data_IF_346120701118
#
_entry.id   IF_346120701118
#
_cell.length_a   1.000
_cell.length_b   1.000
_cell.length_c   1.000
_cell.angle_alpha   90.00
_cell.angle_beta   90.00
_cell.angle_gamma   90.00
#
_symmetry.space_group_name_H-M   'P 1'
#
loop_
_entity.id
_entity.type
_entity.pdbx_description
1 polymer ?
#
# COMPACT_ATOMS: atom_id res chain seq x y z
N UNK A 1 4.38 -12.87 -12.63
CA UNK A 1 3.83 -11.88 -13.23
C UNK A 1 2.59 -10.48 -12.84
N UNK A 2 2.94 -9.91 -13.41
CA UNK A 2 1.99 -8.53 -13.08
C UNK A 2 0.66 -8.54 -14.09
N UNK A 3 -0.78 -8.58 -13.59
CA UNK A 3 -1.59 -8.68 -13.88
C UNK A 3 -2.48 -7.90 -13.81
N UNK A 4 -2.72 -6.64 -14.91
CA UNK A 4 -3.57 -5.88 -14.51
C UNK A 4 -5.58 -6.56 -13.88
N UNK A 5 -6.03 -6.04 -13.12
CA UNK A 5 -7.39 -6.17 -12.90
C UNK A 5 -8.30 -4.84 -12.66
N UNK A 6 -9.69 -5.23 -12.56
CA UNK A 6 -10.37 -4.23 -12.65
C UNK A 6 -10.37 -3.79 -11.04
N UNK A 7 -10.21 -2.27 -10.43
CA UNK A 7 -10.30 -2.22 -9.24
C UNK A 7 -11.61 -2.29 -8.65
N UNK A 8 -12.48 -2.26 -9.36
CA UNK A 8 -14.30 -2.58 -8.66
C UNK A 8 -14.06 -4.08 -8.21
N UNK A 9 -13.33 -5.09 -8.94
CA UNK A 9 -13.22 -6.59 -8.35
C UNK A 9 -12.60 -6.60 -7.50
N UNK A 10 -11.16 -5.93 -7.33
CA UNK A 10 -10.32 -6.19 -6.33
C UNK A 10 -11.25 -5.70 -4.63
N UNK A 11 -12.33 -4.80 -5.17
CA UNK A 11 -12.74 -4.03 -4.34
C UNK A 11 -14.24 -4.82 -3.89
N UNK A 12 -14.31 -5.81 -4.30
CA UNK A 12 -15.35 -7.00 -3.76
C UNK A 12 -14.79 -7.85 -2.56
N UNK A 13 -13.23 -7.54 -2.37
CA UNK A 13 -13.03 -8.15 -1.02
C UNK A 13 -13.13 -6.75 0.26
N UNK A 14 -13.95 -7.85 1.01
CA UNK A 14 -14.57 -7.11 2.19
C UNK A 14 -13.63 -6.27 2.96
N UNK A 15 -12.93 -7.21 3.40
CA UNK A 15 -11.93 -6.30 4.58
C UNK A 15 -10.89 -5.25 3.72
N UNK A 16 -10.10 -5.57 2.60
CA UNK A 16 -9.69 -4.24 1.93
C UNK A 16 -10.75 -3.40 1.86
N UNK A 17 -12.16 -3.47 1.47
CA UNK A 17 -12.73 -2.30 0.96
C UNK A 17 -13.18 -1.85 2.04
N UNK A 18 -13.13 -2.39 3.41
CA UNK A 18 -13.98 -1.37 4.88
C UNK A 18 -12.53 -0.85 5.13
N UNK A 19 -11.72 -1.40 4.84
CA UNK A 19 -9.97 -0.55 5.15
C UNK A 19 -9.77 1.00 4.57
N UNK A 20 -9.84 0.47 3.03
CA UNK A 20 -10.06 1.63 2.26
C UNK A 20 -11.27 3.14 2.21
N UNK A 21 -12.49 2.25 3.27
CA UNK A 21 -13.51 3.38 3.34
C UNK A 21 -12.95 3.69 4.29
N UNK A 22 -12.97 3.05 5.57
CA UNK A 22 -12.42 3.95 6.55
C UNK A 22 -11.41 5.07 6.20
N UNK A 23 -10.00 4.70 5.70
CA UNK A 23 -9.42 5.56 5.14
C UNK A 23 -9.95 7.15 4.19
N UNK A 24 -10.69 6.62 3.10
CA UNK A 24 -11.36 7.40 2.64
C UNK A 24 -12.14 8.33 3.15
N UNK A 25 -13.34 7.78 4.45
CA UNK A 25 -14.07 8.59 4.81
C UNK A 25 -12.92 9.69 5.95
N UNK A 26 -12.12 9.38 6.52
CA UNK A 26 -11.57 10.19 6.97
C UNK A 26 -10.93 11.11 6.45
N UNK A 27 -10.27 11.11 5.15
CA UNK A 27 -9.97 12.31 4.54
C UNK A 27 -11.16 13.15 3.99
N UNK A 28 -11.96 12.82 3.36
CA UNK A 28 -12.94 13.21 2.91
C UNK A 28 -14.04 13.88 3.81
N UNK A 29 -13.93 13.47 5.14
CA UNK A 29 -14.15 14.55 6.24
C UNK A 29 -13.75 15.43 5.95
N UNK A 30 -12.58 15.54 6.57
CA UNK A 30 -11.39 16.86 6.35
C UNK A 30 -11.14 17.74 5.09
N UNK A 31 -11.63 16.78 3.92
CA UNK A 31 -11.65 17.96 2.67
C UNK A 31 -13.11 18.69 2.22
N UNK A 32 -13.99 17.59 2.55
CA UNK A 32 -15.33 18.59 3.08
C UNK A 32 -15.83 19.18 3.23
N UNK A 33 -15.12 19.27 4.89
CA UNK A 33 -15.20 20.28 5.80
C UNK A 33 -14.54 21.98 5.68
N UNK A 34 -13.42 22.07 4.41
CA UNK A 34 -12.96 22.88 3.93
C UNK A 34 -13.81 23.54 2.22
N UNK A 35 -14.81 22.71 1.99
CA UNK A 35 -15.89 22.64 1.14
C UNK A 35 -16.82 24.42 1.15
N UNK A 36 -16.64 25.28 0.51
CA UNK A 36 -17.77 26.58 0.68
C UNK A 36 -18.95 25.98 0.02
N UNK A 37 -19.03 25.39 -1.22
CA UNK A 37 -20.40 24.87 -1.72
C UNK A 37 -20.74 23.33 -1.47
N UNK A 38 -21.95 23.17 -2.47
CA UNK A 38 -22.21 21.52 -2.30
C UNK A 38 -21.55 20.80 -3.69
N UNK A 39 -21.43 22.22 -4.52
CA UNK A 39 -20.67 21.50 -5.97
C UNK A 39 -19.20 21.07 -5.84
N UNK A 40 -18.39 21.78 -5.02
CA UNK A 40 -17.82 21.93 -4.13
C UNK A 40 -16.95 20.19 -3.51
N UNK A 41 -18.36 20.32 -2.66
CA UNK A 41 -18.69 18.61 -2.11
C UNK A 41 -18.75 17.26 -3.19
N UNK A 42 -19.83 17.76 -4.12
CA UNK A 42 -19.51 16.61 -5.36
C UNK A 42 -18.68 16.32 -5.76
N UNK A 43 -17.57 17.30 -6.57
CA UNK A 43 -16.70 17.05 -6.93
C UNK A 43 -15.43 16.24 -6.06
N UNK A 44 -15.43 16.73 -5.00
CA UNK A 44 -14.69 15.93 -3.88
C UNK A 44 -15.05 15.11 -3.81
N UNK A 45 -16.16 14.39 -3.98
CA UNK A 45 -16.74 12.92 -3.83
C UNK A 45 -16.62 11.83 -5.19
N UNK A 46 -16.42 12.62 -6.23
CA UNK A 46 -15.67 11.67 -7.43
C UNK A 46 -14.34 11.10 -7.18
N UNK A 47 -13.87 11.80 -6.33
CA UNK A 47 -12.68 11.43 -5.98
C UNK A 47 -12.32 9.94 -4.70
N UNK A 48 -13.08 9.78 -4.61
CA UNK A 48 -13.83 8.53 -3.26
C UNK A 48 -14.69 7.84 -3.90
N UNK A 49 -14.45 6.39 -4.11
CA UNK A 49 -15.12 4.85 -5.19
C UNK A 49 -15.42 4.12 -3.56
N UNK A 50 -15.17 4.47 -2.18
CA UNK A 50 -15.32 3.52 -1.01
C UNK A 50 -16.32 3.78 -0.08
N UNK A 51 -16.54 5.56 -0.37
CA UNK A 51 -16.95 6.38 1.02
C UNK A 51 -18.42 5.69 1.91
N UNK A 52 -19.20 4.89 0.87
CA UNK A 52 -20.43 3.59 2.02
C UNK A 52 -19.99 2.22 2.14
N UNK A 53 -18.63 2.50 2.46
CA UNK A 53 -18.12 1.22 2.81
C UNK A 53 -18.71 0.70 4.25
N UNK A 54 -18.62 -0.77 4.10
CA UNK A 54 -19.00 -1.46 5.75
C UNK A 54 -18.11 -0.56 6.49
N UNK A 55 -18.87 -1.22 7.99
CA UNK A 55 -17.90 -0.70 9.33
C UNK A 55 -16.74 -1.59 9.07
N UNK A 56 -15.40 -1.13 9.86
CA UNK A 56 -13.71 -1.54 9.87
C UNK A 56 -14.16 -3.32 9.72
N UNK A 57 -13.62 -3.68 9.44
CA UNK A 57 -13.70 -5.60 9.77
C UNK A 57 -12.87 -5.54 11.45
N UNK A 58 -13.44 -6.95 12.05
CA UNK A 58 -13.15 -7.10 12.90
C UNK A 58 -11.88 -7.82 12.85
N UNK A 59 -10.64 -7.16 13.47
CA UNK A 59 -8.88 -6.81 13.23
C UNK A 59 -8.44 -8.13 14.58
N UNK A 60 -8.06 -9.36 13.88
CA UNK A 60 -7.06 -10.05 15.10
C UNK A 60 -5.93 -9.84 15.59
N UNK A 61 -4.93 -9.03 14.50
CA UNK A 61 -4.06 -8.51 14.78
C UNK A 61 -3.66 -7.34 14.14
N UNK A 62 -2.99 -6.30 14.60
CA UNK A 62 -2.52 -4.77 13.92
C UNK A 62 -0.82 -4.64 14.48
N UNK A 63 -0.46 -4.85 13.13
CA UNK A 63 1.18 -4.27 13.75
C UNK A 63 1.33 -3.32 12.59
N UNK A 64 2.92 -2.75 13.36
CA UNK A 64 3.91 -1.82 12.32
C UNK A 64 5.47 -2.62 12.52
N UNK A 65 5.51 -3.30 10.84
CA UNK A 65 6.51 -3.88 10.78
C UNK A 65 7.58 -3.06 9.81
N UNK A 66 8.78 -3.23 10.56
CA UNK A 66 10.24 -2.65 9.79
C UNK A 66 11.31 -3.24 9.87
N UNK A 67 12.20 -2.78 8.62
CA UNK A 67 13.45 -3.76 8.09
C UNK A 67 14.14 -2.82 9.67
N UNK A 68 15.47 -3.19 10.57
CA UNK A 68 16.22 -3.12 11.02
C UNK A 68 17.50 -1.85 10.54
N UNK A 69 17.56 -2.01 9.16
CA UNK A 69 18.59 -1.09 8.22
C UNK A 69 18.00 0.46 8.58
N UNK A 70 19.11 1.25 8.83
CA UNK A 70 19.07 2.17 9.03
C UNK A 70 19.49 2.99 7.66
N UNK A 71 20.41 2.56 6.21
CA UNK A 71 20.82 3.45 5.16
C UNK A 71 19.38 3.42 4.11
N UNK A 72 19.30 4.44 3.45
CA UNK A 72 18.43 5.01 2.85
C UNK A 72 18.76 4.34 1.06
N UNK A 73 20.12 4.30 1.32
CA UNK A 73 20.42 3.44 -0.35
C UNK A 73 19.99 1.86 0.01
N UNK A 74 20.48 1.02 0.77
CA UNK A 74 19.99 -0.31 1.43
C UNK A 74 18.56 -0.54 1.42
N UNK A 75 17.96 0.48 2.49
CA UNK A 75 16.46 0.10 3.23
C UNK A 75 15.43 -0.58 1.82
N UNK A 76 15.66 -0.08 1.01
CA UNK A 76 14.00 -0.38 0.35
C UNK A 76 14.49 -1.34 -0.38
N UNK A 77 15.75 -1.81 -0.83
CA UNK A 77 16.02 -3.27 -1.20
C UNK A 77 16.18 -4.26 -0.02
N UNK A 78 16.42 -4.03 0.97
CA UNK A 78 15.88 -4.52 2.15
C UNK A 78 14.76 -5.02 2.82
N UNK A 79 13.80 -3.72 2.81
CA UNK A 79 12.25 -4.17 3.05
C UNK A 79 11.52 -4.87 1.91
N UNK A 80 12.27 -4.40 0.50
CA UNK A 80 11.39 -5.26 -0.68
C UNK A 80 11.57 -6.96 -0.60
N UNK A 81 13.24 -7.58 -0.16
CA UNK A 81 13.40 -8.28 0.04
C UNK A 81 12.70 -9.24 1.13
N UNK A 82 12.42 -8.35 2.48
CA UNK A 82 11.51 -8.65 3.99
C UNK A 82 10.03 -8.98 3.51
N UNK A 83 9.73 -8.12 2.78
CA UNK A 83 8.05 -8.24 2.19
C UNK A 83 8.29 -9.58 1.76
N UNK A 84 8.67 -10.20 0.78
CA UNK A 84 8.76 -11.17 -0.28
C UNK A 84 9.04 -12.27 0.47
N UNK A 85 9.82 -12.48 1.47
CA UNK A 85 9.89 -13.17 2.42
C UNK A 85 9.01 -13.80 3.22
N UNK A 86 8.02 -12.63 3.50
CA UNK A 86 7.04 -12.35 4.05
C UNK A 86 5.94 -13.17 3.64
N UNK A 87 5.69 -12.72 2.46
CA UNK A 87 4.56 -13.00 1.81
C UNK A 87 4.82 -14.95 1.53
N UNK A 88 6.51 -15.44 1.32
CA UNK A 88 6.35 -16.78 0.93
C UNK A 88 6.09 -17.30 2.16
N UNK A 89 6.79 -17.08 3.42
CA UNK A 89 6.35 -17.69 4.52
C UNK A 89 4.81 -17.91 4.76
N UNK A 90 4.08 -16.61 4.59
CA UNK A 90 2.64 -16.54 4.42
C UNK A 90 1.71 -17.52 3.51
N UNK A 91 2.38 -18.36 2.59
CA UNK A 91 2.30 -19.25 1.32
C UNK A 91 1.07 -17.95 0.11
N UNK A 92 1.73 -16.78 0.26
CA UNK A 92 1.13 -16.27 -0.60
C UNK A 92 1.86 -15.60 -1.62
N UNK A 93 0.90 -16.78 -2.95
CA UNK A 93 1.97 -16.50 -4.34
C UNK A 93 1.10 -15.70 -4.92
N UNK A 94 0.41 -14.93 -5.15
CA UNK A 94 0.22 -13.59 -5.68
C UNK A 94 -1.19 -12.65 -4.35
N UNK A 95 -0.78 -11.61 -4.91
CA UNK A 95 -1.58 -10.55 -3.88
C UNK A 95 -1.85 -9.43 -4.99
N UNK A 96 -3.09 -8.76 -4.62
CA UNK A 96 -3.59 -7.16 -4.88
C UNK A 96 -2.72 -6.05 -4.69
N UNK A 97 -2.43 -5.13 -5.61
CA UNK A 97 -2.24 -3.99 -5.22
C UNK A 97 -3.03 -2.93 -6.13
N UNK A 98 -3.07 -1.82 -4.78
CA UNK A 98 -4.41 -0.87 -5.30
C UNK A 98 -4.14 0.05 -4.45
N UNK A 99 -4.01 1.79 -4.86
CA UNK A 99 -4.08 2.93 -4.36
C UNK A 99 -5.28 2.81 -3.42
N UNK A 100 -5.61 3.80 -2.13
CA UNK A 100 -6.71 4.38 -1.77
C UNK A 100 -7.54 5.07 -2.36
N UNK A 101 -7.18 5.91 -3.35
CA UNK A 101 -7.95 6.19 -4.12
C UNK A 101 -7.41 5.91 -5.53
N UNK A 102 -9.16 6.22 -6.64
CA UNK A 102 -8.77 5.81 -7.92
C UNK A 102 -7.43 6.98 -8.62
N UNK A 103 -6.85 6.91 -8.22
CA UNK A 103 -5.82 8.10 -9.10
C UNK A 103 -4.45 7.42 -9.71
N UNK A 104 -4.27 7.47 -10.99
CA UNK A 104 -3.04 7.41 -11.49
C UNK A 104 -1.97 7.08 -10.51
N UNK A 105 -1.33 5.52 -9.97
CA UNK A 105 -0.09 5.66 -9.37
C UNK A 105 0.85 5.97 -10.22
N UNK A 106 0.82 5.41 -11.48
CA UNK A 106 1.68 5.74 -13.06
C UNK A 106 2.19 7.07 -13.24
N UNK A 107 0.95 7.82 -12.65
CA UNK A 107 1.23 9.18 -13.40
C UNK A 107 2.77 9.79 -13.81
N UNK A 108 3.48 9.66 -14.67
CA UNK A 108 4.95 10.30 -14.94
C UNK A 108 5.27 11.43 -13.88
N UNK A 109 6.17 11.11 -13.29
CA UNK A 109 6.68 12.43 -12.19
C UNK A 109 7.68 13.60 -13.08
N UNK A 110 7.17 14.85 -12.66
CA UNK A 110 8.58 15.76 -13.42
C UNK A 110 9.29 15.79 -13.03
N UNK A 111 9.87 15.19 -11.48
CA UNK A 111 10.74 14.93 -10.74
C UNK A 111 12.23 14.24 -11.54
N UNK A 112 13.58 14.72 -11.64
CA UNK A 112 14.48 14.14 -12.04
C UNK A 112 15.23 13.27 -11.42
N UNK A 113 14.93 12.90 -10.00
CA UNK A 113 15.99 12.69 -9.53
C UNK A 113 15.87 10.79 -9.54
N UNK A 114 17.15 10.32 -9.52
CA UNK A 114 17.09 8.83 -10.32
C UNK A 114 16.49 7.78 -9.93
N UNK A 115 16.75 7.66 -8.58
CA UNK A 115 15.83 6.25 -7.91
C UNK A 115 14.50 6.54 -8.17
N UNK A 116 13.44 7.55 -8.26
CA UNK A 116 12.34 8.02 -8.58
C UNK A 116 11.89 7.43 -10.21
N UNK A 117 13.09 7.78 -11.09
CA UNK A 117 12.76 8.06 -12.80
C UNK A 117 12.58 6.44 -12.61
N UNK A 118 13.80 5.89 -12.02
CA UNK A 118 13.90 4.36 -12.04
C UNK A 118 12.84 3.77 -11.73
N UNK A 119 11.89 3.56 -10.65
CA UNK A 119 11.12 3.43 -10.16
C UNK A 119 9.85 3.33 -11.12
N UNK A 120 9.63 4.35 -11.66
CA UNK A 120 8.58 4.60 -12.73
C UNK A 120 8.24 3.94 -14.00
N UNK A 121 10.21 4.01 -14.30
CA UNK A 121 10.32 3.30 -15.49
C UNK A 121 10.24 1.77 -15.50
N UNK A 122 10.20 1.23 -14.45
CA UNK A 122 10.32 0.16 -14.31
C UNK A 122 8.48 -0.54 -13.80
N UNK A 123 7.82 -0.09 -13.30
CA UNK A 123 6.43 0.15 -12.88
C UNK A 123 5.67 0.37 -14.22
N UNK A 124 5.90 1.22 -15.52
CA UNK A 124 5.63 1.38 -16.32
C UNK A 124 5.70 0.17 -17.56
N UNK A 125 6.88 -0.54 -17.65
CA UNK A 125 7.52 -1.43 -18.25
C UNK A 125 5.94 -3.11 -17.83
N UNK A 126 5.85 -2.67 -16.37
CA UNK A 126 4.66 -3.72 -15.84
C UNK A 126 3.09 -3.36 -15.69
N UNK A 127 3.09 -2.48 -16.67
CA UNK A 127 1.20 -1.90 -16.55
C UNK A 127 0.88 -0.89 -17.35
N UNK A 128 -0.22 -0.88 -18.63
CA UNK A 128 -0.74 -0.36 -19.36
C UNK A 128 -1.66 0.81 -19.26
N UNK A 129 -0.84 2.08 -18.42
CA UNK A 129 -1.20 3.28 -18.84
C UNK A 129 -2.75 3.87 -18.32
N UNK A 130 -3.38 3.07 -17.25
CA UNK A 130 -4.40 4.30 -16.80
C UNK A 130 -4.87 3.33 -15.82
N UNK A 131 -4.08 3.55 -14.38
CA UNK A 131 -4.41 2.68 -12.87
C UNK A 131 -5.48 3.53 -12.48
N UNK A 132 -6.35 4.12 -12.90
CA UNK A 132 -7.33 4.84 -11.85
C UNK A 132 -8.51 3.81 -11.90
N UNK A 133 -8.98 3.14 -12.95
CA UNK A 133 -10.13 2.26 -12.80
C UNK A 133 -9.03 0.80 -12.65
N UNK A 134 -8.32 0.66 -12.40
CA UNK A 134 -7.06 -0.89 -12.41
C UNK A 134 -6.82 -1.20 -10.69
N UNK A 135 -6.72 -2.28 -10.24
CA UNK A 135 -5.42 -2.65 -9.52
C UNK A 135 -4.88 -3.45 -10.61
N UNK A 136 -3.60 -4.04 -9.02
CA UNK A 136 -2.64 -4.61 -10.33
C UNK A 136 -2.47 -6.10 -9.22
N UNK A 137 -2.84 -7.41 -9.87
CA UNK A 137 -2.63 -8.93 -9.51
C UNK A 137 -0.88 -9.02 -9.48
N UNK A 138 -0.23 -9.29 -8.52
CA UNK A 138 1.31 -9.57 -8.66
C UNK A 138 1.77 -10.74 -8.26
N UNK A 139 2.55 -11.71 -8.90
CA UNK A 139 3.32 -13.01 -8.46
C UNK A 139 4.37 -12.69 -7.39
N UNK A 140 4.16 -13.18 -6.30
CA UNK A 140 5.68 -12.89 -5.23
C UNK A 140 6.87 -12.88 -5.72
N UNK A 141 7.22 -13.16 -7.12
CA UNK A 141 8.47 -13.65 -7.35
C UNK A 141 9.18 -12.06 -7.81
N UNK A 142 7.51 -10.88 -7.83
CA UNK A 142 8.03 -9.23 -8.51
C UNK A 142 8.14 -8.89 -7.17
N UNK A 143 7.43 -9.51 -6.08
CA UNK A 143 7.36 -8.46 -4.90
C UNK A 143 8.37 -7.59 -5.07
N UNK A 144 9.90 -7.93 -4.55
CA UNK A 144 11.16 -7.52 -4.61
C UNK A 144 11.41 -5.85 -5.45
N UNK A 145 10.86 -6.38 -6.26
CA UNK A 145 10.40 -4.93 -7.21
C UNK A 145 9.55 -4.00 -7.45
N UNK A 146 8.22 -4.41 -7.23
CA UNK A 146 7.41 -3.49 -6.51
C UNK A 146 7.70 -2.60 -5.52
N UNK A 147 7.92 -3.36 -4.33
CA UNK A 147 7.86 -3.12 -2.92
C UNK A 147 8.84 -2.01 -2.94
N UNK A 148 10.09 -2.31 -3.50
CA UNK A 148 11.07 -1.10 -4.04
C UNK A 148 10.89 0.20 -4.77
N UNK A 149 9.63 0.03 -5.62
CA UNK A 149 9.51 1.07 -6.76
C UNK A 149 8.67 1.60 -5.98
N UNK A 150 7.54 1.22 -5.32
CA UNK A 150 6.22 1.93 -4.45
C UNK A 150 7.07 2.50 -3.09
N UNK A 151 8.09 2.19 -3.14
CA UNK A 151 9.04 2.97 -1.62
C UNK A 151 9.41 4.21 -2.42
N UNK A 152 10.20 4.41 -3.45
CA UNK A 152 10.84 5.22 -3.84
C UNK A 152 9.43 6.35 -4.35
N UNK A 153 8.34 6.35 -4.83
CA UNK A 153 7.21 6.73 -5.41
C UNK A 153 6.64 7.30 -4.33
N UNK A 154 6.31 6.73 -3.29
CA UNK A 154 5.61 7.39 -1.64
C UNK A 154 6.74 8.29 -1.22
N UNK A 155 7.81 7.91 -1.31
CA UNK A 155 9.04 8.77 -0.77
C UNK A 155 9.12 10.29 -0.98
N UNK A 156 9.02 10.10 -2.54
CA UNK A 156 9.46 11.29 -3.21
C UNK A 156 8.69 12.07 -4.00
N UNK A 157 7.36 11.41 -4.39
CA UNK A 157 6.23 11.92 -4.91
C UNK A 157 5.00 12.11 -4.28
N UNK A 158 4.98 13.30 -4.08
CA UNK A 158 3.53 13.99 -3.27
C UNK A 158 2.60 13.90 -4.37
N UNK A 159 2.52 13.83 -5.75
CA UNK A 159 1.05 13.94 -6.18
C UNK A 159 0.75 12.63 -6.74
N UNK A 160 1.36 11.28 -6.01
CA UNK A 160 0.72 9.82 -6.17
C UNK A 160 -0.28 9.81 -4.72
N UNK A 161 -1.25 8.44 -4.60
CA UNK A 161 -1.59 8.38 -3.38
C UNK A 161 -0.80 8.26 -2.32
N UNK A 162 -1.15 8.54 -1.36
CA UNK A 162 0.23 8.09 -0.21
C UNK A 162 -0.28 6.89 0.77
N UNK A 163 -0.94 6.12 0.34
CA UNK A 163 -1.53 4.73 0.83
C UNK A 163 -1.52 3.96 -0.32
N UNK A 164 -1.18 2.87 -0.66
CA UNK A 164 -0.82 1.80 -1.52
C UNK A 164 -1.02 0.10 -0.42
N UNK A 165 -2.13 -0.54 -0.79
CA UNK A 165 -2.40 -1.41 0.06
C UNK A 165 -1.95 -2.92 -0.72
N UNK A 166 -2.26 -3.78 -0.36
CA UNK A 166 -1.46 -4.88 -0.79
C UNK A 166 -2.74 -6.07 -0.30
N UNK A 167 -3.28 -6.85 -0.61
CA UNK A 167 -3.81 -7.96 0.04
C UNK A 167 -4.26 -9.09 -1.01
N UNK A 168 -4.13 -10.21 -0.57
CA UNK A 168 -4.04 -11.73 -1.00
C UNK A 168 -5.45 -12.10 -1.32
N UNK A 169 -5.63 -13.08 -2.54
CA UNK A 169 -7.08 -13.51 -3.08
C UNK A 169 -8.09 -13.54 -2.10
N UNK A 170 -7.52 -14.19 -0.50
CA UNK A 170 -8.59 -15.16 0.18
C UNK A 170 -8.64 -13.34 1.29
N UNK A 171 -8.65 -12.58 0.92
CA UNK A 171 -8.79 -11.26 1.65
C UNK A 171 -8.54 -11.66 2.97
N UNK A 172 -7.50 -12.44 3.81
CA UNK A 172 -7.37 -12.83 5.34
C UNK A 172 -6.68 -11.77 5.47
N UNK A 173 -5.71 -10.91 4.90
CA UNK A 173 -5.17 -9.70 5.46
C UNK A 173 -4.96 -8.94 5.11
N UNK A 174 -5.04 -7.35 5.30
CA UNK A 174 -3.99 -6.28 4.34
C UNK A 174 -3.00 -5.48 4.90
N UNK A 175 -2.16 -5.27 3.87
CA UNK A 175 -1.07 -4.48 4.11
C UNK A 175 -0.79 -2.98 3.60
N UNK A 176 -0.15 -2.33 4.04
CA UNK A 176 0.44 -0.70 3.03
C UNK A 176 1.66 -0.39 3.52
N UNK A 177 2.25 -0.10 3.23
CA UNK A 177 3.89 0.36 2.86
C UNK A 177 3.63 2.45 3.01
N UNK A 178 4.13 2.70 4.20
CA UNK A 178 3.82 3.83 4.48
C UNK A 178 5.17 4.91 3.72
N UNK A 179 5.13 6.36 3.80
CA UNK A 179 5.93 6.88 3.32
C UNK A 179 7.48 6.57 3.97
N UNK A 180 7.61 6.01 5.50
CA UNK A 180 8.83 6.04 6.30
C UNK A 180 8.82 4.67 5.23
N UNK A 181 8.68 3.66 4.63
CA UNK A 181 8.77 2.45 4.72
C UNK A 181 8.63 1.12 5.45
N UNK A 182 8.14 1.86 6.36
CA UNK A 182 7.24 0.73 7.34
C UNK A 182 5.98 -0.27 6.60
N UNK A 183 5.76 -0.82 6.99
CA UNK A 183 4.66 -2.14 6.28
C UNK A 183 3.89 -2.05 7.57
N UNK A 184 2.02 -1.40 7.36
CA UNK A 184 1.08 -1.82 8.19
C UNK A 184 0.63 -3.19 7.69
N UNK A 185 -0.13 -3.62 8.70
CA UNK A 185 -0.29 -5.30 8.64
C UNK A 185 -1.67 -5.54 9.57
N UNK A 186 -3.09 -5.89 8.74
CA UNK A 186 -3.51 -6.01 9.59
C UNK A 186 -4.14 -7.60 9.27
N UNK A 187 -4.40 -8.62 10.15
CA UNK A 187 -5.02 -9.80 10.02
C UNK A 187 -6.45 -10.06 10.50
N UNK A 188 -7.17 -10.37 9.41
CA UNK A 188 -8.71 -10.69 9.91
C UNK A 188 -9.00 -12.30 10.14
N UNK A 189 -8.29 -12.97 10.62
CA UNK A 189 -8.32 -14.70 11.24
C UNK A 189 -7.29 -14.41 11.80
N UNK A 190 -7.48 -15.58 13.16
CA UNK A 190 -6.92 -16.08 13.70
C UNK A 190 -5.49 -16.64 13.79
N UNK A 191 -5.32 -17.23 12.23
CA UNK A 191 -4.35 -17.89 11.77
C UNK A 191 -3.70 -16.75 11.49
N UNK A 192 -4.29 -16.43 10.51
CA UNK A 192 -3.11 -14.92 10.35
C UNK A 192 -2.74 -14.39 11.46
N UNK A 193 -3.14 -13.72 12.27
CA UNK A 193 -2.39 -13.09 13.45
C UNK A 193 -1.84 -13.94 13.83
N UNK A 194 -1.82 -15.43 14.23
CA UNK A 194 -0.72 -16.04 14.96
C UNK A 194 0.31 -16.18 14.26
N UNK A 195 0.61 -16.35 12.78
CA UNK A 195 1.65 -16.71 11.61
C UNK A 195 2.34 -15.00 11.80
N UNK A 196 1.80 -14.40 12.16
CA UNK A 196 2.09 -12.62 11.39
C UNK A 196 2.46 -12.40 12.99
N UNK A 197 2.36 -12.49 13.93
CA UNK A 197 2.82 -12.34 15.39
C UNK A 197 4.34 -13.04 15.54
N UNK A 198 4.17 -14.59 15.07
CA UNK A 198 5.18 -15.48 15.41
C UNK A 198 6.73 -15.41 14.15
N UNK A 199 6.05 -15.39 13.51
CA UNK A 199 6.80 -15.37 12.13
C UNK A 199 7.56 -14.06 11.24
N UNK A 200 7.24 -12.98 11.57
CA UNK A 200 7.32 -11.50 10.34
C UNK A 200 9.17 -11.39 11.27
N UNK A 201 9.61 -11.90 12.31
CA UNK A 201 11.00 -11.75 12.41
C UNK A 201 12.00 -12.78 11.63
N UNK A 202 11.62 -13.77 11.13
CA UNK A 202 12.06 -14.69 10.08
C UNK A 202 12.29 -14.00 8.65
N UNK A 203 11.57 -13.27 8.70
CA UNK A 203 11.08 -12.10 7.52
C UNK A 203 12.35 -10.98 7.91
N UNK A 204 13.12 -10.62 8.64
CA UNK A 204 13.99 -9.64 9.13
C UNK A 204 13.06 -8.60 9.34
N UNK A 205 12.09 -8.18 9.47
CA UNK A 205 11.06 -7.23 9.87
C UNK A 205 11.39 -7.60 12.05
N UNK A 206 10.92 -6.60 12.11
CA UNK A 206 10.86 -5.97 13.34
C UNK A 206 9.18 -5.13 13.80
N UNK A 207 8.36 -5.80 15.21
CA UNK A 207 7.48 -4.85 15.25
C UNK A 207 7.94 -3.37 16.14
N UNK A 208 7.50 -2.22 15.43
CA UNK A 208 7.72 -1.18 16.34
C UNK A 208 6.41 -0.60 16.88
N UNK A 209 6.58 0.17 17.77
CA UNK A 209 5.37 1.13 18.15
C UNK A 209 5.55 2.36 18.20
N UNK A 210 4.22 2.77 18.12
CA UNK A 210 3.97 3.81 17.48
C UNK A 210 4.96 5.30 18.13
N UNK A 211 5.31 6.55 17.97
CA UNK A 211 4.94 7.24 17.11
C UNK A 211 5.85 6.64 15.53
N UNK A 212 5.41 6.45 14.29
CA UNK A 212 6.64 6.48 13.24
C UNK A 212 7.22 7.89 13.08
N UNK A 213 8.43 7.51 12.82
CA UNK A 213 9.02 9.16 12.63
C UNK A 213 10.30 8.63 11.82
N UNK A 214 10.57 9.59 10.34
CA UNK A 214 11.20 9.48 9.64
C UNK A 214 12.65 9.58 9.96
N UNK A 215 12.73 8.00 9.22
CA UNK A 215 14.21 7.00 9.92
C UNK A 215 15.97 7.49 9.25
N UNK A 216 15.68 8.46 8.30
CA UNK A 216 16.95 9.12 7.76
C UNK A 216 17.08 10.28 7.68
N UNK A 217 16.89 10.84 8.85
CA UNK A 217 16.98 12.57 9.10
C UNK A 217 18.69 12.79 9.24
N UNK A 218 19.48 11.94 8.63
CA UNK A 218 21.01 12.49 8.85
C UNK A 218 21.33 11.69 7.80
N UNK A 219 21.20 11.77 6.53
CA UNK A 219 21.36 11.01 5.59
C UNK A 219 21.49 11.70 4.21
#
# INVERSE_FOLDING_TARGET
MIQTVFRKEVLEQKNLRAIIASLQQFIYADWAGRAETDHEKEIIREYFDCLEGSPPPETFASLILAHSSTSLNHYPSAVARSFSKLMDILGVGEYYMIAHLPHQLLAKSKMSYPPLAKAYKRLAALSPADSRKHAFLISNELSAEVIKSIFWIHRCDQSVPEYVFFSPKDDSFVMSLCKYGNLHFEAFTPERADQINTLHSKAGLITIIPPETERFKNQ
#
